data_IF_733688455675
#
_entry.id   IF_733688455675
#
_cell.length_a   1.000
_cell.length_b   1.000
_cell.length_c   1.000
_cell.angle_alpha   90.00
_cell.angle_beta   90.00
_cell.angle_gamma   90.00
#
_symmetry.space_group_name_H-M   'P 1'
#
loop_
_entity.id
_entity.type
_entity.pdbx_description
1 polymer ?
#
# COMPACT_ATOMS: atom_id res chain seq x y z
N UNK A 1 -8.04 -25.58 14.92
CA UNK A 1 -6.54 -25.65 14.76
C UNK A 1 -5.80 -24.40 14.44
N UNK A 2 -4.84 -23.69 15.51
CA UNK A 2 -4.79 -22.53 15.57
C UNK A 2 -3.43 -22.38 14.37
N UNK A 3 -3.39 -21.68 13.44
CA UNK A 3 -2.44 -21.47 12.65
C UNK A 3 -0.97 -21.12 13.40
N UNK A 4 -0.13 -21.94 12.89
CA UNK A 4 1.45 -21.82 13.22
C UNK A 4 2.10 -20.51 13.34
N UNK A 5 2.98 -19.80 13.96
CA UNK A 5 3.43 -18.67 13.63
C UNK A 5 4.55 -18.78 13.16
N UNK A 6 4.71 -18.06 11.74
CA UNK A 6 5.98 -17.90 11.14
C UNK A 6 6.04 -17.90 9.26
N UNK A 7 4.99 -18.21 8.68
CA UNK A 7 4.45 -18.21 7.65
C UNK A 7 3.85 -17.16 7.20
N UNK A 8 4.78 -15.74 6.61
CA UNK A 8 4.42 -15.03 6.22
C UNK A 8 3.47 -15.14 4.76
N UNK A 9 2.19 -14.77 5.23
CA UNK A 9 1.14 -14.71 3.62
C UNK A 9 1.61 -14.47 2.75
N UNK A 10 2.33 -13.40 2.22
CA UNK A 10 3.08 -13.05 1.45
C UNK A 10 4.20 -14.14 0.68
N UNK A 11 4.60 -15.22 1.42
CA UNK A 11 5.92 -15.80 0.84
C UNK A 11 4.81 -16.95 0.54
N UNK A 12 3.52 -17.34 0.85
CA UNK A 12 2.92 -18.31 0.47
C UNK A 12 2.46 -18.20 -1.24
N UNK A 13 1.72 -17.14 -0.88
CA UNK A 13 0.86 -17.06 -2.02
C UNK A 13 1.97 -16.44 -3.19
N UNK A 14 2.86 -15.64 -3.08
CA UNK A 14 3.82 -14.96 -4.58
C UNK A 14 4.77 -15.87 -4.73
N UNK A 15 5.23 -17.00 -4.15
CA UNK A 15 6.46 -18.42 -4.24
C UNK A 15 5.73 -19.30 -4.67
N UNK A 16 4.58 -19.76 -4.86
CA UNK A 16 3.78 -20.52 -4.66
C UNK A 16 3.11 -20.42 -6.23
N UNK A 17 3.33 -20.92 -7.64
CA UNK A 17 2.56 -20.66 -8.68
C UNK A 17 1.10 -21.47 -8.86
N UNK A 18 0.76 -22.69 -8.12
CA UNK A 18 0.03 -23.33 -7.51
C UNK A 18 -1.26 -22.46 -6.86
N UNK A 19 -0.48 -22.09 -5.80
CA UNK A 19 -1.90 -20.83 -5.07
C UNK A 19 -1.99 -19.75 -5.68
N UNK A 20 -1.18 -19.01 -6.86
CA UNK A 20 -1.05 -18.08 -7.16
C UNK A 20 -2.24 -18.40 -8.59
N UNK A 21 -2.09 -19.59 -9.17
CA UNK A 21 -3.26 -20.02 -10.05
C UNK A 21 -4.89 -20.49 -9.40
N UNK A 22 -4.16 -20.78 -8.34
CA UNK A 22 -5.61 -20.87 -7.30
C UNK A 22 -6.56 -20.25 -6.89
N UNK A 23 -5.86 -19.22 -6.61
CA UNK A 23 -6.18 -17.17 -6.63
C UNK A 23 -6.71 -17.00 -7.46
N UNK A 24 -6.27 -16.78 -8.54
CA UNK A 24 -6.92 -16.17 -10.16
C UNK A 24 -8.26 -17.58 -10.56
N UNK A 25 -8.45 -18.72 -10.01
CA UNK A 25 -9.17 -19.48 -10.37
C UNK A 25 -10.23 -18.97 -9.70
N UNK A 26 -9.82 -19.04 -8.47
CA UNK A 26 -11.26 -18.46 -7.08
C UNK A 26 -11.64 -16.86 -7.62
N UNK A 27 -10.87 -15.93 -8.40
CA UNK A 27 -11.42 -14.69 -8.46
C UNK A 27 -12.30 -14.71 -9.78
N UNK A 28 -11.75 -15.45 -10.75
CA UNK A 28 -12.75 -15.69 -12.35
C UNK A 28 -14.06 -16.09 -12.41
N UNK A 29 -13.73 -17.24 -11.21
CA UNK A 29 -15.04 -17.83 -10.32
C UNK A 29 -16.08 -16.89 -10.12
N UNK A 30 -15.16 -15.79 -8.68
CA UNK A 30 -16.39 -15.36 -8.25
C UNK A 30 -16.82 -13.96 -9.12
N UNK A 31 -16.22 -13.36 -9.71
CA UNK A 31 -16.79 -12.56 -10.79
C UNK A 31 -17.68 -13.09 -11.83
N UNK A 32 -18.42 -14.19 -12.30
CA UNK A 32 -18.72 -15.05 -13.44
C UNK A 32 -19.47 -15.77 -12.76
N UNK A 33 -19.72 -16.59 -11.40
CA UNK A 33 -20.37 -17.59 -10.64
C UNK A 33 -21.91 -16.90 -11.45
N UNK A 34 -22.91 -17.93 -11.18
CA UNK A 34 -22.65 -19.39 -11.14
C UNK A 34 -22.26 -19.67 -12.58
N UNK A 35 -22.13 -18.94 -13.87
CA UNK A 35 -22.43 -19.68 -15.24
C UNK A 35 -20.82 -19.15 -15.80
N UNK A 36 -19.75 -19.91 -15.09
CA UNK A 36 -18.63 -20.07 -15.66
C UNK A 36 -18.29 -21.19 -16.32
N UNK A 37 -17.10 -21.47 -17.60
CA UNK A 37 -17.32 -23.01 -18.46
C UNK A 37 -15.29 -22.81 -17.99
N UNK A 38 -14.74 -24.27 -17.48
CA UNK A 38 -13.36 -24.57 -17.43
C UNK A 38 -12.70 -23.94 -18.58
N UNK A 39 -13.26 -23.98 -20.05
CA UNK A 39 -12.33 -23.70 -21.45
C UNK A 39 -12.57 -21.98 -21.25
N UNK A 40 -13.47 -21.01 -20.70
CA UNK A 40 -13.62 -19.86 -20.33
C UNK A 40 -12.19 -19.51 -19.45
N UNK A 41 -12.35 -19.75 -17.93
CA UNK A 41 -11.33 -19.99 -17.43
C UNK A 41 -10.24 -20.12 -17.48
N UNK A 42 -9.88 -21.36 -18.45
CA UNK A 42 -8.62 -21.74 -18.74
C UNK A 42 -7.72 -20.61 -20.53
N UNK A 43 -9.02 -20.22 -21.06
CA UNK A 43 -8.35 -19.31 -22.33
C UNK A 43 -7.89 -17.52 -21.55
N UNK A 44 -8.72 -17.43 -20.20
CA UNK A 44 -8.04 -16.09 -19.71
C UNK A 44 -6.76 -16.43 -18.80
N UNK A 45 -6.66 -17.84 -18.85
CA UNK A 45 -5.21 -17.92 -17.56
C UNK A 45 -4.24 -18.50 -18.24
N UNK A 46 -4.52 -18.69 -19.59
CA UNK A 46 -3.52 -18.96 -20.50
C UNK A 46 -3.09 -20.79 -19.94
N UNK A 47 -3.72 -21.68 -19.60
CA UNK A 47 -3.50 -22.61 -18.50
C UNK A 47 -4.62 -23.80 -20.00
N UNK A 48 -4.48 -25.11 -19.61
CA UNK A 48 -5.27 -26.07 -20.54
C UNK A 48 -6.67 -26.53 -18.91
N UNK A 49 -7.53 -26.10 -20.32
CA UNK A 49 -8.99 -26.70 -19.62
C UNK A 49 -8.70 -27.90 -18.67
N UNK A 50 -8.17 -29.13 -18.74
CA UNK A 50 -7.80 -30.25 -17.48
C UNK A 50 -7.35 -29.50 -16.51
N UNK A 51 -6.46 -29.28 -16.39
CA UNK A 51 -5.94 -28.25 -15.52
C UNK A 51 -6.73 -27.26 -14.39
N UNK A 52 -7.28 -26.52 -15.32
CA UNK A 52 -8.58 -25.82 -15.17
C UNK A 52 -9.26 -26.84 -13.75
N UNK A 53 -9.61 -27.49 -14.59
CA UNK A 53 -10.40 -29.23 -14.21
C UNK A 53 -9.45 -29.46 -12.76
N UNK A 54 -8.72 -29.73 -12.42
CA UNK A 54 -8.13 -30.27 -11.35
C UNK A 54 -8.04 -29.06 -10.26
N UNK A 55 -7.62 -28.07 -10.83
CA UNK A 55 -7.68 -26.93 -9.71
C UNK A 55 -9.22 -26.61 -9.03
N UNK A 56 -10.29 -26.61 -9.73
CA UNK A 56 -11.49 -27.03 -9.28
C UNK A 56 -11.90 -27.87 -8.22
N UNK A 57 -10.87 -29.12 -8.75
CA UNK A 57 -11.95 -30.54 -7.77
C UNK A 57 -10.91 -29.88 -6.46
N UNK A 58 -9.40 -29.87 -6.54
CA UNK A 58 -8.81 -29.06 -5.43
C UNK A 58 -9.47 -28.26 -4.28
N UNK A 59 -10.18 -26.95 -5.41
CA UNK A 59 -10.85 -25.75 -4.66
C UNK A 59 -11.79 -26.53 -3.85
N UNK A 60 -12.48 -27.40 -4.79
CA UNK A 60 -14.17 -27.68 -3.90
C UNK A 60 -13.70 -29.24 -3.01
N UNK A 61 -12.43 -29.74 -2.74
CA UNK A 61 -12.54 -30.74 -1.69
C UNK A 61 -11.73 -29.99 -0.64
N UNK A 62 -10.95 -28.14 -0.73
CA UNK A 62 -10.86 -27.62 0.03
C UNK A 62 -12.14 -26.54 0.86
N UNK A 63 -13.16 -27.22 0.36
CA UNK A 63 -14.31 -26.20 0.25
C UNK A 63 -14.23 -24.68 0.17
N UNK A 64 -13.51 -24.15 -0.84
CA UNK A 64 -13.53 -22.77 -1.49
C UNK A 64 -14.50 -23.01 -2.74
N UNK A 65 -14.68 -23.90 -3.31
CA UNK A 65 -15.73 -23.74 -4.12
C UNK A 65 -17.01 -25.05 -4.04
N UNK A 66 -18.22 -24.33 -4.64
CA UNK A 66 -19.55 -25.15 -4.90
C UNK A 66 -19.48 -25.62 -6.05
N UNK A 67 -19.31 -26.89 -6.96
CA UNK A 67 -19.31 -27.37 -7.92
C UNK A 67 -20.73 -28.42 -8.60
N UNK A 68 -21.84 -27.51 -9.22
CA UNK A 68 -22.27 -28.48 -9.44
C UNK A 68 -22.77 -29.34 -10.30
N UNK A 69 -21.71 -29.20 -11.77
CA UNK A 69 -21.32 -30.04 -12.97
C UNK A 69 -20.45 -29.07 -13.72
N UNK A 70 -20.71 -29.67 -14.93
CA UNK A 70 -19.70 -29.17 -15.57
C UNK A 70 -19.94 -27.38 -16.52
N UNK A 71 -19.41 -26.71 -15.59
CA UNK A 71 -19.54 -25.14 -16.26
C UNK A 71 -20.32 -24.18 -15.79
N UNK A 72 -20.63 -24.72 -13.82
CA UNK A 72 -21.58 -24.02 -12.97
C UNK A 72 -20.68 -24.56 -11.42
N UNK A 73 -20.33 -23.08 -11.15
CA UNK A 73 -19.42 -22.81 -10.20
C UNK A 73 -19.62 -21.86 -9.02
N UNK A 74 -19.71 -21.79 -7.66
CA UNK A 74 -19.88 -20.70 -7.32
C UNK A 74 -19.17 -20.93 -5.84
N UNK A 75 -18.37 -19.48 -5.84
CA UNK A 75 -17.85 -19.39 -4.64
C UNK A 75 -18.10 -19.61 -3.15
N UNK A 76 -17.49 -20.21 -2.29
CA UNK A 76 -18.09 -20.35 -0.89
C UNK A 76 -17.91 -18.92 -0.07
N UNK A 77 -18.46 -19.13 0.92
CA UNK A 77 -18.07 -17.95 1.81
C UNK A 77 -16.70 -17.92 2.17
N UNK A 78 -16.29 -19.20 2.78
CA UNK A 78 -14.54 -19.59 2.93
C UNK A 78 -13.93 -19.56 2.23
N UNK A 79 -14.42 -19.34 0.75
CA UNK A 79 -13.62 -18.93 -0.36
C UNK A 79 -13.47 -17.94 -1.14
N UNK A 80 -14.58 -16.88 -0.23
CA UNK A 80 -14.49 -15.43 -0.56
C UNK A 80 -13.55 -14.92 0.62
N UNK A 81 -13.44 -15.48 2.06
CA UNK A 81 -13.11 -15.01 2.67
C UNK A 81 -11.31 -15.07 2.51
N UNK A 82 -10.71 -16.12 2.05
CA UNK A 82 -9.80 -16.36 1.13
C UNK A 82 -9.16 -15.51 0.25
N UNK A 83 -9.84 -15.49 -0.83
CA UNK A 83 -9.94 -13.92 -1.72
C UNK A 83 -9.36 -13.04 -1.11
N UNK A 84 -10.35 -12.61 -0.17
CA UNK A 84 -9.90 -11.15 0.66
C UNK A 84 -8.74 -10.88 1.28
N UNK A 85 -8.39 -12.26 1.82
CA UNK A 85 -7.40 -12.10 2.58
C UNK A 85 -5.96 -12.05 2.09
N UNK A 86 -5.90 -12.87 0.51
CA UNK A 86 -4.67 -12.86 -0.07
C UNK A 86 -4.64 -11.53 -0.99
N UNK A 87 -6.35 -10.57 -1.29
CA UNK A 87 -5.75 -9.61 -2.06
C UNK A 87 -5.32 -8.76 -0.96
N UNK A 88 -5.48 -8.55 0.32
CA UNK A 88 -5.37 -7.75 1.38
C UNK A 88 -3.53 -7.88 1.44
N UNK A 89 -3.18 -9.28 1.49
CA UNK A 89 -1.35 -9.33 1.07
C UNK A 89 -1.08 -8.95 -0.04
N UNK A 90 -1.56 -9.35 -1.08
CA UNK A 90 -1.22 -8.58 -2.42
C UNK A 90 -0.72 -6.91 -2.73
N UNK A 91 -1.88 -6.15 -2.22
CA UNK A 91 -2.23 -4.84 -1.82
C UNK A 91 -0.77 -4.55 -0.83
N UNK A 92 -0.56 -5.07 0.13
CA UNK A 92 0.00 -4.47 0.84
C UNK A 92 2.08 -4.65 0.86
N UNK A 93 2.17 -5.75 -0.05
CA UNK A 93 2.88 -6.40 -0.64
C UNK A 93 3.44 -5.03 -1.97
N UNK A 94 2.46 -4.81 -2.50
CA UNK A 94 2.62 -3.92 -3.81
C UNK A 94 3.28 -2.62 -3.17
N UNK A 95 2.01 -2.01 -1.95
CA UNK A 95 2.88 -0.91 -1.16
C UNK A 95 4.13 -0.99 -0.71
N UNK A 96 4.51 -2.48 0.15
CA UNK A 96 6.16 -1.91 0.49
C UNK A 96 6.99 -2.13 -0.40
N UNK A 97 6.58 -2.79 -2.00
CA UNK A 97 7.59 -2.22 -2.83
C UNK A 97 8.36 -1.16 -3.20
N UNK A 98 6.28 -0.69 -3.42
CA UNK A 98 6.95 1.24 -3.99
C UNK A 98 6.77 2.15 -3.13
N UNK A 99 6.93 1.65 -1.87
CA UNK A 99 7.28 2.27 -0.77
C UNK A 99 8.51 2.78 -0.06
N UNK A 100 9.00 1.16 0.14
CA UNK A 100 10.18 0.84 0.78
C UNK A 100 11.05 -0.07 0.47
N UNK A 101 10.98 -0.71 -1.03
CA UNK A 101 12.01 -1.06 -1.73
C UNK A 101 12.38 -0.46 -2.72
N UNK A 102 11.70 0.24 -4.14
CA UNK A 102 11.60 1.07 -4.26
C UNK A 102 12.02 2.62 -4.27
N UNK A 103 13.23 3.02 -3.63
CA UNK A 103 13.18 4.33 -3.19
C UNK A 103 12.47 5.18 -4.91
N UNK A 104 11.86 5.22 -5.10
CA UNK A 104 11.80 6.69 -5.87
C UNK A 104 12.35 7.75 -5.44
N UNK A 105 13.33 8.36 -6.27
CA UNK A 105 14.06 9.68 -6.21
C UNK A 105 12.98 10.06 -5.74
N UNK A 106 12.68 10.49 -4.32
CA UNK A 106 11.95 11.46 -3.19
C UNK A 106 12.65 12.76 -4.12
N UNK A 107 11.20 13.78 -4.74
CA UNK A 107 11.61 15.22 -4.59
C UNK A 107 11.38 15.61 -3.50
N UNK A 108 12.03 16.37 -3.00
CA UNK A 108 11.33 16.95 -1.83
C UNK A 108 11.03 18.40 -2.24
N UNK A 109 10.31 18.72 -1.87
CA UNK A 109 9.55 20.01 -2.39
C UNK A 109 9.89 21.20 -1.49
N UNK A 110 10.93 22.24 -2.02
CA UNK A 110 11.03 23.01 -0.73
C UNK A 110 10.71 24.67 -1.30
N UNK A 111 11.09 25.75 -0.41
CA UNK A 111 11.24 27.35 -0.72
C UNK A 111 12.62 27.19 -1.44
N UNK A 112 12.55 28.21 -2.69
CA UNK A 112 13.51 28.71 -2.73
C UNK A 112 14.44 30.00 -1.49
N UNK A 113 15.21 30.14 -1.36
CA UNK A 113 15.56 31.02 -1.00
C UNK A 113 16.39 31.93 -1.49
N UNK A 114 16.68 31.83 -2.85
CA UNK A 114 16.90 32.57 -3.85
C UNK A 114 16.91 32.22 -4.87
N UNK A 115 16.82 32.79 -6.18
CA UNK A 115 17.10 32.17 -7.63
C UNK A 115 17.89 31.22 -7.88
N UNK A 116 17.38 29.73 -8.42
CA UNK A 116 17.65 28.17 -8.39
C UNK A 116 17.51 28.20 -10.18
N UNK A 117 18.64 27.01 -10.42
CA UNK A 117 18.51 26.83 -12.29
C UNK A 117 18.24 25.47 -11.98
N UNK A 118 17.81 24.58 -12.77
CA UNK A 118 17.72 22.78 -12.87
C UNK A 118 18.94 22.80 -12.78
N UNK A 119 19.63 21.78 -12.48
CA UNK A 119 21.09 21.23 -12.17
C UNK A 119 21.74 21.73 -11.19
N UNK A 120 21.23 22.90 -10.09
CA UNK A 120 22.00 23.62 -9.27
C UNK A 120 22.05 22.84 -8.21
N UNK A 121 23.14 22.16 -7.66
CA UNK A 121 23.53 21.61 -6.60
C UNK A 121 23.29 22.86 -5.13
N UNK A 122 22.47 22.32 -4.14
CA UNK A 122 21.75 23.16 -3.00
C UNK A 122 21.89 22.51 -1.59
N UNK A 123 21.87 23.48 -0.58
CA UNK A 123 22.06 23.24 0.38
C UNK A 123 20.44 23.07 0.74
N UNK A 124 19.91 22.49 1.50
CA UNK A 124 18.62 22.19 1.98
C UNK A 124 18.58 22.37 3.78
N UNK A 125 17.72 23.38 3.94
CA UNK A 125 17.55 23.64 5.81
C UNK A 125 16.40 23.46 6.07
N UNK A 126 15.76 23.30 7.57
CA UNK A 126 14.95 23.67 7.89
C UNK A 126 14.60 25.41 8.34
N UNK A 127 13.66 26.17 8.34
CA UNK A 127 13.35 27.47 8.91
C UNK A 127 11.81 27.27 8.73
N UNK A 128 11.49 27.72 10.29
CA UNK A 128 10.21 28.38 10.63
C UNK A 128 9.05 26.96 10.55
N UNK A 129 9.60 25.96 10.64
CA UNK A 129 8.73 24.75 10.00
C UNK A 129 8.42 24.63 8.45
N UNK A 130 9.13 25.18 7.86
CA UNK A 130 9.33 24.83 6.26
C UNK A 130 10.49 24.42 5.53
N UNK A 131 10.71 23.44 4.54
CA UNK A 131 12.03 23.46 4.02
C UNK A 131 12.55 24.51 3.04
N UNK A 132 13.69 24.66 2.89
CA UNK A 132 14.67 25.49 2.45
C UNK A 132 15.15 25.33 1.40
N UNK A 133 15.85 25.66 0.58
CA UNK A 133 16.97 25.55 -0.14
C UNK A 133 17.67 27.22 -1.24
N UNK A 134 19.29 26.45 -1.05
CA UNK A 134 19.99 27.83 -1.20
C UNK A 134 20.88 27.50 -1.71
N UNK A 135 21.73 28.13 -2.79
CA UNK A 135 23.43 27.89 -2.88
C UNK A 135 24.27 27.88 -1.71
N UNK A 136 24.05 27.72 -0.84
CA UNK A 136 24.95 27.89 0.38
C UNK A 136 25.20 26.49 1.24
N UNK A 137 26.53 25.70 0.88
CA UNK A 137 26.52 24.08 1.69
C UNK A 137 25.69 23.97 2.90
N UNK A 138 25.01 23.01 3.16
CA UNK A 138 24.27 22.82 4.24
C UNK A 138 24.23 21.24 4.52
N UNK A 139 24.32 21.14 5.73
CA UNK A 139 24.57 19.52 6.33
C UNK A 139 23.78 18.24 5.47
N UNK A 140 23.18 18.57 4.91
CA UNK A 140 21.89 18.18 3.72
C UNK A 140 22.29 19.05 2.34
N UNK A 141 22.59 18.20 1.01
CA UNK A 141 22.57 18.53 -0.33
C UNK A 141 22.00 18.02 -1.16
N UNK A 142 21.33 18.72 -2.15
CA UNK A 142 20.67 17.94 -3.42
C UNK A 142 20.77 18.95 -4.30
N UNK A 143 19.83 18.29 -5.29
CA UNK A 143 20.09 19.20 -6.67
C UNK A 143 18.48 19.64 -7.45
N UNK A 144 18.49 20.54 -7.98
CA UNK A 144 17.24 21.31 -8.45
C UNK A 144 16.65 20.58 -9.63
N UNK A 145 15.51 20.01 -9.66
CA UNK A 145 14.75 19.87 -11.26
C UNK A 145 14.43 20.51 -11.94
N UNK A 146 13.98 21.91 -11.29
CA UNK A 146 13.24 23.09 -12.52
C UNK A 146 13.85 24.15 -11.36
N UNK A 147 13.71 25.32 -12.54
CA UNK A 147 14.25 26.49 -12.28
C UNK A 147 12.84 27.28 -11.11
N UNK A 148 13.50 28.34 -10.17
CA UNK A 148 12.27 28.68 -9.14
C UNK A 148 13.54 29.86 -9.16
N UNK A 149 12.65 30.87 -8.69
CA UNK A 149 12.30 31.97 -8.64
C UNK A 149 12.12 32.28 -6.96
N UNK A 150 12.81 33.19 -6.21
CA UNK A 150 12.90 33.16 -4.68
C UNK A 150 11.63 33.47 -3.96
N UNK A 151 11.08 32.60 -3.12
CA UNK A 151 10.26 32.10 -2.51
C UNK A 151 9.12 31.26 -3.10
N UNK A 152 9.30 31.08 -4.58
CA UNK A 152 8.81 29.93 -5.27
C UNK A 152 8.32 28.06 -4.23
N UNK A 153 7.52 27.42 -4.68
CA UNK A 153 8.42 25.83 -4.78
C UNK A 153 9.51 25.50 -5.59
N UNK A 154 10.53 24.68 -5.14
CA UNK A 154 11.75 24.31 -5.89
C UNK A 154 11.69 22.46 -5.68
N UNK A 155 11.37 21.46 -6.89
CA UNK A 155 11.62 20.56 -6.41
C UNK A 155 13.37 20.24 -6.10
N UNK A 156 13.67 19.03 -5.19
CA UNK A 156 15.39 18.84 -4.56
C UNK A 156 15.02 17.05 -4.70
N UNK A 157 15.87 16.56 -5.45
CA UNK A 157 16.31 15.21 -6.43
C UNK A 157 17.50 15.16 -5.11
N UNK A 158 17.86 13.32 -5.68
CA UNK A 158 18.73 13.51 -5.04
C UNK A 158 19.57 14.03 -3.54
N UNK A 159 18.86 13.87 -2.48
CA UNK A 159 19.28 14.40 -1.50
C UNK A 159 20.38 13.42 -0.63
N UNK A 160 21.17 14.24 -0.35
CA UNK A 160 22.43 13.48 0.19
C UNK A 160 23.03 14.50 1.67
N UNK A 161 22.52 13.50 3.04
CA UNK A 161 23.35 14.08 4.10
C UNK A 161 21.58 13.78 4.76
N UNK A 162 22.30 14.58 5.85
CA UNK A 162 21.09 14.57 6.97
C UNK A 162 20.41 16.50 7.16
N UNK A 163 19.22 16.73 6.90
CA UNK A 163 18.74 17.67 7.25
C UNK A 163 18.17 18.48 8.73
N UNK A 164 19.03 19.03 9.46
CA UNK A 164 19.32 19.53 10.83
C UNK A 164 17.51 20.00 11.38
N UNK A 165 17.49 19.43 12.20
CA UNK A 165 15.94 20.02 12.30
C UNK A 165 15.65 19.84 13.65
N UNK A 166 14.28 20.56 14.68
CA UNK A 166 14.04 20.36 15.53
C UNK A 166 12.78 19.77 15.23
N UNK A 167 12.41 18.88 16.19
CA UNK A 167 11.70 18.01 16.04
C UNK A 167 10.48 18.45 17.30
N UNK A 168 8.87 18.64 16.48
CA UNK A 168 7.70 18.86 17.20
C UNK A 168 6.86 17.21 17.53
N UNK A 169 6.20 17.59 18.59
CA UNK A 169 5.55 16.35 18.59
C UNK A 169 4.17 16.81 18.30
N UNK A 170 3.61 15.97 17.85
CA UNK A 170 1.69 15.73 17.16
C UNK A 170 1.04 14.95 17.53
N UNK A 171 0.04 15.61 18.43
CA UNK A 171 -0.87 14.78 18.83
C UNK A 171 -1.61 14.06 18.29
N UNK A 172 -1.93 12.78 17.46
CA UNK A 172 -3.28 12.41 16.79
C UNK A 172 -4.02 11.87 17.73
N UNK A 173 -5.68 12.20 17.82
CA UNK A 173 -6.85 11.57 18.25
C UNK A 173 -7.63 11.11 17.73
N UNK A 174 -7.66 9.73 17.94
CA UNK A 174 -8.85 8.99 17.05
C UNK A 174 -10.08 9.26 17.71
N UNK A 175 -11.48 9.60 17.32
CA UNK A 175 -12.69 9.64 17.51
C UNK A 175 -13.25 8.18 17.19
N UNK A 176 -14.65 8.28 17.53
CA UNK A 176 -15.45 7.07 17.06
C UNK A 176 -16.09 7.55 15.15
N UNK A 177 -15.90 6.41 15.06
CA UNK A 177 -16.67 6.32 13.42
C UNK A 177 -18.18 6.77 13.65
N UNK A 178 -18.57 7.18 12.14
CA UNK A 178 -19.51 7.75 12.41
C UNK A 178 -21.02 7.44 12.38
N UNK A 179 -21.33 5.42 12.55
CA UNK A 179 -21.46 4.99 12.51
C UNK A 179 -21.74 4.70 14.35
N UNK A 180 -20.78 5.04 15.17
CA UNK A 180 -20.82 4.92 16.27
C UNK A 180 -20.90 6.60 17.37
N UNK A 181 -21.61 7.20 16.24
CA UNK A 181 -21.75 8.68 16.44
C UNK A 181 -20.86 9.96 16.14
N UNK A 182 -19.74 9.47 15.77
CA UNK A 182 -18.59 10.20 15.02
C UNK A 182 -17.83 11.32 16.09
N UNK A 183 -17.68 12.15 16.24
CA UNK A 183 -17.15 13.36 16.77
C UNK A 183 -18.42 14.18 17.91
N UNK A 184 -19.79 13.91 17.53
CA UNK A 184 -20.69 13.78 18.46
C UNK A 184 -20.18 13.15 19.69
N UNK A 185 -19.67 12.11 19.66
CA UNK A 185 -19.25 11.17 21.19
C UNK A 185 -17.95 11.31 21.75
N UNK A 186 -17.55 12.23 21.19
CA UNK A 186 -16.37 12.77 21.50
C UNK A 186 -16.05 12.86 23.24
N UNK A 187 -15.59 12.63 24.35
CA UNK A 187 -15.28 13.22 25.56
C UNK A 187 -14.58 14.43 25.48
N UNK A 188 -14.45 15.42 25.60
CA UNK A 188 -13.67 16.19 24.79
C UNK A 188 -13.25 17.24 26.08
N UNK A 189 -13.72 16.97 27.38
CA UNK A 189 -12.98 17.04 28.51
C UNK A 189 -11.55 15.69 28.99
N UNK A 190 -12.00 14.64 28.86
CA UNK A 190 -11.08 13.42 28.79
C UNK A 190 -9.82 13.75 27.72
N UNK A 191 -10.57 14.44 26.49
CA UNK A 191 -9.31 14.85 25.44
C UNK A 191 -8.45 16.08 25.69
N UNK A 192 -9.12 16.81 26.71
CA UNK A 192 -7.92 18.37 27.47
C UNK A 192 -7.60 17.66 28.28
N UNK A 193 -7.71 16.76 29.14
CA UNK A 193 -6.77 16.49 30.40
C UNK A 193 -5.72 15.57 29.77
N UNK A 194 -6.21 14.86 28.32
CA UNK A 194 -4.75 14.15 28.10
C UNK A 194 -4.11 15.19 27.48
N UNK A 195 -4.18 16.03 26.30
CA UNK A 195 -3.69 17.04 26.11
C UNK A 195 -2.90 18.05 26.96
N UNK A 196 -3.13 18.10 28.15
CA UNK A 196 -2.54 19.09 28.99
C UNK A 196 -1.42 18.20 29.32
N UNK A 197 -1.29 16.90 29.55
CA UNK A 197 -0.21 16.15 30.43
C UNK A 197 1.02 15.77 29.14
N UNK A 198 0.60 16.27 27.99
CA UNK A 198 1.92 15.76 27.10
C UNK A 198 2.13 17.65 26.25
N UNK A 199 3.40 17.80 26.69
CA UNK A 199 4.47 18.62 26.49
C UNK A 199 6.10 18.36 26.39
#
# INVERSE_FOLDING_TARGET
>A
MSAMPGEDPLSVLLRSKREITRFQILVEVAEHQPAIRQQEIAAKMGVTPQAVSEYIRELAEDGFVSAYGRGRYEVTKEGIEWVLTNAEVLENYARHVTRDVIQKVRVWPAIAAGPLKAGDQVGVYMQGGWLYASKEERSAMGEVIADADTGQDVGIARLAGLIDHTEGTVHVLKVPRIERGGSRKVDLDGLRTILAGVG
#
